data_IF_624924021403
#
_entry.id   IF_624924021403
#
_cell.length_a   1.000
_cell.length_b   1.000
_cell.length_c   1.000
_cell.angle_alpha   90.00
_cell.angle_beta   90.00
_cell.angle_gamma   90.00
#
_symmetry.space_group_name_H-M   'P 1'
#
loop_
_entity.id
_entity.type
_entity.pdbx_description
1 polymer ?
#
# COMPACT_ATOMS: atom_id res chain seq x y z
N UNK A 1 53.30 -47.77 22.07
CA UNK A 1 53.19 -47.24 21.76
C UNK A 1 52.43 -46.91 20.24
N UNK A 2 50.81 -46.55 20.18
CA UNK A 2 50.08 -46.40 18.99
C UNK A 2 49.40 -44.72 19.15
N UNK A 3 49.53 -44.67 18.44
CA UNK A 3 48.82 -43.07 18.47
C UNK A 3 48.00 -42.90 17.69
N UNK A 4 46.59 -42.91 18.04
CA UNK A 4 45.50 -42.71 17.16
C UNK A 4 44.96 -41.22 16.66
N UNK A 5 45.19 -41.16 15.49
CA UNK A 5 44.93 -39.54 14.69
C UNK A 5 43.06 -39.37 14.36
N UNK A 6 42.40 -39.41 15.10
CA UNK A 6 41.28 -38.95 14.96
C UNK A 6 41.10 -37.60 14.07
N UNK A 7 40.49 -38.06 13.04
CA UNK A 7 40.67 -36.56 11.67
C UNK A 7 39.06 -36.61 12.21
N UNK A 8 38.70 -35.51 12.68
CA UNK A 8 37.40 -34.30 12.98
C UNK A 8 36.74 -33.83 11.35
N UNK A 9 36.17 -34.52 10.18
CA UNK A 9 35.27 -34.29 8.81
C UNK A 9 34.43 -33.33 9.39
N UNK A 10 34.71 -32.06 9.86
CA UNK A 10 33.61 -31.26 9.99
C UNK A 10 33.27 -30.79 8.27
N UNK A 11 32.12 -31.17 8.49
CA UNK A 11 30.55 -31.44 6.73
C UNK A 11 30.24 -29.80 7.51
N UNK A 12 30.92 -28.47 6.81
CA UNK A 12 30.06 -27.33 6.12
C UNK A 12 29.12 -28.01 5.26
N UNK A 13 27.37 -27.58 5.82
CA UNK A 13 26.75 -27.67 5.06
C UNK A 13 26.10 -26.41 5.16
N UNK A 14 26.75 -25.78 4.06
CA UNK A 14 26.40 -24.51 3.41
C UNK A 14 25.05 -24.67 2.93
N UNK A 15 24.20 -24.48 3.50
CA UNK A 15 22.19 -24.53 3.07
C UNK A 15 22.19 -23.26 2.48
N UNK A 16 22.09 -23.17 1.18
CA UNK A 16 21.68 -22.11 0.13
C UNK A 16 21.01 -21.25 0.55
N UNK A 17 21.28 -19.92 1.26
CA UNK A 17 20.54 -19.08 1.47
C UNK A 17 18.84 -18.85 0.68
N UNK A 18 17.87 -19.28 0.55
CA UNK A 18 16.97 -19.65 0.03
C UNK A 18 16.52 -18.10 -0.34
N UNK A 19 17.01 -17.06 -0.99
CA UNK A 19 17.16 -15.98 -1.41
C UNK A 19 15.20 -16.00 -1.89
N UNK A 20 14.27 -15.65 -0.16
CA UNK A 20 13.13 -15.70 -0.66
C UNK A 20 12.62 -14.57 -1.59
N UNK A 21 12.13 -14.75 -3.08
CA UNK A 21 11.38 -14.02 -3.58
C UNK A 21 10.38 -12.58 -3.02
N UNK A 22 10.63 -11.21 -3.28
CA UNK A 22 9.77 -10.22 -2.68
C UNK A 22 8.26 -10.25 -3.84
N UNK A 23 7.41 -10.15 -2.70
CA UNK A 23 6.46 -10.00 -3.10
C UNK A 23 6.61 -8.51 -4.36
N UNK A 24 6.09 -8.52 -5.51
CA UNK A 24 5.78 -7.64 -6.76
C UNK A 24 4.84 -6.55 -5.58
N UNK A 25 5.48 -5.12 -5.89
CA UNK A 25 4.38 -4.26 -4.57
C UNK A 25 3.50 -3.87 -5.52
N UNK A 26 2.40 -3.82 -4.60
CA UNK A 26 0.79 -3.59 -4.99
C UNK A 26 0.57 -2.15 -3.99
N UNK A 27 -0.31 -1.53 -4.67
CA UNK A 27 -0.54 -0.58 -3.89
C UNK A 27 -1.97 -1.07 -2.83
N UNK A 28 -1.97 -0.56 -1.99
CA UNK A 28 -3.06 -1.27 -1.01
C UNK A 28 -4.12 -1.09 -0.93
N UNK A 29 -4.51 0.33 -1.75
CA UNK A 29 -6.00 0.28 -2.11
C UNK A 29 -6.34 0.41 -3.98
N UNK A 30 -6.88 -1.11 -4.04
CA UNK A 30 -6.62 -1.22 -5.89
C UNK A 30 -7.92 -0.49 -5.95
N UNK A 31 -8.19 -0.16 -7.21
CA UNK A 31 -9.96 -0.01 -7.81
C UNK A 31 -10.15 -1.64 -8.19
N UNK A 32 -11.36 -1.51 -8.51
CA UNK A 32 -12.64 -2.89 -8.62
C UNK A 32 -11.62 -3.25 -10.38
N UNK A 33 -11.00 -2.55 -11.26
CA UNK A 33 -10.46 -2.51 -12.50
C UNK A 33 -9.24 -3.30 -12.46
N UNK A 34 -8.37 -2.33 -11.50
CA UNK A 34 -7.07 -2.68 -10.97
C UNK A 34 -6.97 -4.30 -10.39
N UNK A 35 -7.85 -4.48 -9.59
CA UNK A 35 -8.02 -5.80 -8.79
C UNK A 35 -8.00 -6.81 -10.31
N UNK A 36 -9.75 -6.52 -10.96
CA UNK A 36 -9.65 -7.36 -12.03
C UNK A 36 -8.58 -7.98 -12.64
N UNK A 37 -7.98 -6.59 -13.42
CA UNK A 37 -6.76 -6.66 -13.67
C UNK A 37 -5.22 -7.76 -13.66
N UNK A 38 -5.57 -7.91 -12.17
CA UNK A 38 -4.02 -8.65 -11.19
C UNK A 38 -4.72 -9.92 -11.05
N UNK A 39 -6.31 -10.08 -11.15
CA UNK A 39 -6.58 -11.34 -10.45
C UNK A 39 -6.23 -12.33 -11.72
N UNK A 40 -6.94 -11.58 -13.36
CA UNK A 40 -6.39 -12.55 -14.18
C UNK A 40 -5.22 -12.82 -14.55
N UNK A 41 -3.72 -11.50 -14.06
CA UNK A 41 -2.60 -12.36 -14.18
C UNK A 41 -1.96 -13.03 -13.26
N UNK A 42 -2.54 -13.48 -12.41
CA UNK A 42 -2.79 -14.00 -11.05
C UNK A 42 -2.99 -15.52 -11.83
N UNK A 43 -4.22 -15.67 -12.37
CA UNK A 43 -4.81 -16.78 -12.81
C UNK A 43 -4.01 -17.25 -14.49
N UNK A 44 -3.27 -16.55 -14.88
CA UNK A 44 -2.18 -16.69 -16.11
C UNK A 44 -1.00 -17.49 -15.61
N UNK A 45 -0.48 -16.83 -14.15
CA UNK A 45 0.90 -17.30 -14.07
C UNK A 45 1.07 -17.95 -13.11
N UNK A 46 0.03 -18.34 -12.49
CA UNK A 46 0.18 -19.55 -11.27
C UNK A 46 0.10 -21.15 -12.37
N UNK A 47 1.16 -21.66 -12.36
CA UNK A 47 0.43 -23.54 -12.93
C UNK A 47 -0.12 -23.31 -11.50
N UNK A 48 -1.00 -24.49 -11.94
CA UNK A 48 -1.97 -25.07 -10.86
C UNK A 48 -1.85 -25.64 -9.39
N UNK A 49 -1.03 -24.82 -9.01
CA UNK A 49 -0.36 -25.48 -7.43
C UNK A 49 -1.18 -24.42 -6.47
N UNK A 50 -1.30 -23.23 -7.44
CA UNK A 50 -2.05 -22.06 -6.40
C UNK A 50 -3.17 -22.08 -5.01
N UNK A 51 -2.39 -22.62 -3.81
CA UNK A 51 -2.89 -22.88 -2.83
C UNK A 51 -4.63 -22.86 -3.08
N UNK A 52 -4.97 -24.35 -2.85
CA UNK A 52 -6.49 -25.03 -2.83
C UNK A 52 -7.30 -23.61 -1.99
N UNK A 53 -7.63 -22.85 -2.72
CA UNK A 53 -8.53 -21.55 -2.60
C UNK A 53 -9.64 -22.17 -1.27
N UNK A 54 -9.74 -22.07 -0.29
CA UNK A 54 -11.08 -22.02 0.32
C UNK A 54 -12.15 -21.39 -0.25
N UNK A 55 -13.05 -22.19 -0.47
CA UNK A 55 -14.52 -21.87 -0.99
C UNK A 55 -14.66 -20.88 -1.03
N UNK A 56 -15.03 -20.32 0.33
CA UNK A 56 -15.47 -18.61 0.06
C UNK A 56 -14.46 -17.63 -0.75
N UNK A 57 -13.49 -17.50 -0.40
CA UNK A 57 -12.99 -16.54 -1.42
C UNK A 57 -13.01 -16.92 -2.98
N UNK A 58 -13.39 -18.27 -3.01
CA UNK A 58 -13.34 -18.56 -4.95
C UNK A 58 -15.12 -17.92 -4.84
N UNK A 59 -15.95 -18.19 -4.32
CA UNK A 59 -17.46 -17.38 -4.45
C UNK A 59 -17.11 -16.01 -4.06
N UNK A 60 -16.17 -15.11 -3.44
CA UNK A 60 -15.99 -13.77 -3.30
C UNK A 60 -15.46 -13.02 -4.55
N UNK A 61 -14.81 -13.66 -5.01
CA UNK A 61 -13.93 -13.57 -6.26
C UNK A 61 -15.24 -14.12 -7.44
N UNK A 62 -15.88 -15.46 -7.54
CA UNK A 62 -17.16 -14.97 -8.46
C UNK A 62 -18.27 -13.78 -8.62
N UNK A 63 -18.63 -13.69 -7.17
CA UNK A 63 -19.08 -12.64 -7.16
C UNK A 63 -19.27 -11.43 -7.83
N UNK A 64 -17.88 -10.85 -7.17
CA UNK A 64 -17.30 -9.82 -8.39
C UNK A 64 -17.22 -9.52 -9.80
N UNK A 65 -16.81 -10.80 -10.20
CA UNK A 65 -16.76 -10.88 -11.42
C UNK A 65 -17.90 -10.71 -12.41
N UNK A 66 -19.00 -11.37 -11.56
CA UNK A 66 -20.42 -11.45 -12.07
C UNK A 66 -20.79 -10.05 -12.12
N UNK A 67 -20.92 -9.10 -10.78
CA UNK A 67 -20.91 -7.92 -10.57
C UNK A 67 -20.63 -6.82 -11.84
N UNK A 68 -19.36 -7.43 -11.96
CA UNK A 68 -18.78 -6.89 -13.14
C UNK A 68 -19.31 -7.03 -14.78
N UNK A 69 -19.33 -7.83 -14.92
CA UNK A 69 -20.13 -8.37 -16.16
C UNK A 69 -21.50 -7.59 -16.07
N UNK A 70 -22.17 -7.44 -15.12
CA UNK A 70 -23.37 -6.85 -14.94
C UNK A 70 -23.48 -5.61 -15.23
N UNK A 71 -22.35 -4.79 -14.26
CA UNK A 71 -22.24 -3.39 -14.90
C UNK A 71 -21.95 -3.06 -16.17
N UNK A 72 -20.93 -3.98 -16.90
CA UNK A 72 -20.70 -3.29 -18.19
C UNK A 72 -21.47 -3.78 -19.01
N UNK A 73 -22.59 -4.39 -18.98
CA UNK A 73 -23.78 -4.92 -19.55
C UNK A 73 -24.98 -3.41 -19.40
N UNK A 74 -24.73 -3.16 -18.32
CA UNK A 74 -26.01 -1.81 -18.30
C UNK A 74 -24.78 -0.83 -18.71
N UNK A 75 -24.10 -0.76 -18.55
CA UNK A 75 -23.22 0.42 -19.14
C UNK A 75 -23.12 0.56 -20.98
N UNK A 76 -23.28 -0.50 -20.87
CA UNK A 76 -23.06 -0.45 -22.90
C UNK A 76 -24.15 -0.23 -22.99
N UNK A 77 -25.62 -0.18 -22.48
CA UNK A 77 -26.88 0.35 -23.02
C UNK A 77 -27.25 1.94 -22.52
N UNK A 78 -26.30 2.52 -22.13
CA UNK A 78 -26.16 4.00 -21.21
C UNK A 78 -25.16 5.00 -22.19
N UNK A 79 -25.65 6.02 -22.24
CA UNK A 79 -24.61 7.19 -22.75
C UNK A 79 -23.63 7.58 -21.80
N UNK A 80 -22.67 7.94 -21.94
CA UNK A 80 -21.07 7.75 -22.04
C UNK A 80 -21.47 8.60 -20.17
N UNK A 81 -21.79 9.83 -20.10
CA UNK A 81 -22.65 10.85 -18.80
C UNK A 81 -23.71 9.85 -18.31
N UNK A 82 -24.27 9.03 -18.36
CA UNK A 82 -25.02 8.28 -17.47
C UNK A 82 -24.27 6.75 -17.17
N UNK A 83 -23.05 6.91 -17.57
CA UNK A 83 -22.61 5.30 -17.09
C UNK A 83 -22.76 5.24 -15.40
N UNK A 84 -22.77 4.12 -14.65
CA UNK A 84 -22.54 4.12 -13.34
C UNK A 84 -20.67 3.57 -13.43
N UNK A 85 -20.37 4.30 -12.59
CA UNK A 85 -19.08 4.29 -11.67
C UNK A 85 -19.07 3.81 -10.15
N UNK A 86 -18.38 3.21 -9.97
CA UNK A 86 -17.74 2.73 -8.58
C UNK A 86 -17.16 3.69 -7.92
N UNK A 87 -16.20 3.93 -8.50
CA UNK A 87 -15.37 5.24 -8.41
C UNK A 87 -15.38 6.48 -9.03
N UNK A 88 -15.46 7.47 -8.30
CA UNK A 88 -15.42 8.61 -8.78
C UNK A 88 -14.04 10.07 -7.75
N UNK A 89 -14.19 10.92 -8.33
CA UNK A 89 -13.34 12.38 -7.88
C UNK A 89 -14.03 12.56 -6.50
N UNK A 90 -15.18 12.54 -6.36
CA UNK A 90 -16.38 12.79 -4.55
C UNK A 90 -15.80 11.37 -4.10
N UNK A 91 -15.82 10.47 -4.88
CA UNK A 91 -15.36 9.31 -3.41
C UNK A 91 -13.86 8.73 -3.59
N UNK A 92 -12.86 9.73 -2.97
CA UNK A 92 -11.33 8.96 -3.38
C UNK A 92 -11.37 7.92 -2.36
N UNK A 93 -12.22 7.18 -1.37
CA UNK A 93 -11.80 6.40 -0.08
C UNK A 93 -11.60 7.02 0.61
N UNK A 94 -11.79 6.88 2.06
CA UNK A 94 -11.38 7.48 3.13
C UNK A 94 -9.73 6.86 3.36
N UNK A 95 -9.19 5.82 2.86
CA UNK A 95 -7.62 5.80 3.29
C UNK A 95 -7.88 4.39 4.57
N UNK A 96 -6.98 4.04 5.02
CA UNK A 96 -6.60 3.35 5.68
C UNK A 96 -5.70 3.72 7.02
N UNK A 97 -6.32 4.34 7.84
CA UNK A 97 -5.54 5.18 8.88
C UNK A 97 -4.73 4.58 9.70
N UNK A 98 -3.63 4.70 10.51
CA UNK A 98 -3.01 4.02 11.36
C UNK A 98 -3.30 3.35 12.55
N UNK A 99 -4.61 4.01 12.77
CA UNK A 99 -5.35 4.29 14.05
C UNK A 99 -6.35 3.14 13.74
N UNK A 100 -6.23 2.86 12.79
CA UNK A 100 -7.51 1.90 12.29
C UNK A 100 -7.37 1.23 10.90
N UNK A 101 -6.20 0.13 11.14
CA UNK A 101 -5.65 -0.37 10.73
C UNK A 101 -6.71 -1.68 9.54
N UNK A 102 -6.62 -1.80 8.20
CA UNK A 102 -7.32 -3.15 7.91
C UNK A 102 -6.62 -4.44 8.51
N UNK A 103 -7.21 -5.11 8.53
CA UNK A 103 -7.06 -6.46 8.81
C UNK A 103 -7.98 -7.47 7.93
N UNK A 104 -7.38 -8.73 6.84
CA UNK A 104 -7.64 -9.33 6.30
C UNK A 104 -7.07 -11.01 5.94
N UNK A 105 -7.97 -11.75 5.44
CA UNK A 105 -7.60 -12.97 5.08
C UNK A 105 -9.09 -14.26 5.23
N UNK A 106 -8.93 -15.48 5.58
CA UNK A 106 -9.32 -16.28 5.38
C UNK A 106 -11.03 -15.98 6.11
N UNK A 107 -10.55 -15.91 7.82
CA UNK A 107 -12.29 -15.69 8.60
C UNK A 107 -12.48 -14.07 8.44
N UNK A 108 -11.89 -13.11 7.93
CA UNK A 108 -12.80 -11.78 7.42
C UNK A 108 -13.15 -11.96 6.01
N UNK A 109 -12.83 -12.84 5.12
CA UNK A 109 -13.32 -12.79 3.86
C UNK A 109 -14.78 -13.72 4.31
N UNK A 110 -14.78 -14.73 5.18
CA UNK A 110 -15.97 -15.45 5.47
C UNK A 110 -16.78 -14.58 6.00
N UNK A 111 -16.95 -14.10 7.05
CA UNK A 111 -17.66 -12.93 7.35
C UNK A 111 -18.32 -12.28 6.83
N UNK A 112 -17.73 -11.34 5.73
CA UNK A 112 -17.98 -10.13 5.31
C UNK A 112 -19.17 -11.04 4.05
N UNK A 113 -18.38 -12.40 3.67
CA UNK A 113 -19.41 -12.95 2.63
C UNK A 113 -20.70 -13.05 3.03
N UNK A 114 -20.94 -13.84 4.24
CA UNK A 114 -22.30 -14.48 5.04
C UNK A 114 -22.70 -13.38 5.46
N UNK A 115 -22.32 -11.79 5.82
CA UNK A 115 -23.15 -10.68 5.86
C UNK A 115 -23.84 -9.89 4.62
N UNK A 116 -22.96 -10.28 3.63
CA UNK A 116 -23.42 -9.68 2.19
C UNK A 116 -24.48 -10.79 2.05
N UNK A 117 -24.62 -12.27 1.61
CA UNK A 117 -25.46 -13.08 1.62
C UNK A 117 -26.53 -12.54 2.45
N UNK A 118 -26.58 -12.36 3.86
CA UNK A 118 -27.99 -11.98 4.56
C UNK A 118 -28.46 -10.69 4.15
N UNK A 119 -27.71 -9.80 3.58
CA UNK A 119 -27.99 -8.62 3.64
C UNK A 119 -28.34 -7.85 2.11
N UNK A 120 -28.35 -8.61 1.40
CA UNK A 120 -28.01 -8.10 0.07
C UNK A 120 -29.88 -8.53 -0.61
N UNK A 121 -30.07 -7.80 -1.74
CA UNK A 121 -31.63 -7.90 -2.10
C UNK A 121 -31.59 -9.12 -2.60
N UNK A 122 -32.62 -9.59 -2.17
CA UNK A 122 -32.89 -11.25 -2.98
C UNK A 122 -32.93 -11.27 -4.73
N UNK A 123 -33.23 -10.39 -5.08
CA UNK A 123 -32.86 -10.05 -6.44
C UNK A 123 -31.55 -9.75 -7.01
N UNK A 124 -31.21 -8.78 -6.53
CA UNK A 124 -29.29 -8.95 -6.72
C UNK A 124 -28.43 -9.82 -6.43
N UNK A 125 -28.64 -10.55 -5.21
CA UNK A 125 -27.91 -11.70 -4.56
C UNK A 125 -28.46 -13.24 -5.54
N UNK A 126 -29.64 -13.29 -6.34
CA UNK A 126 -30.04 -14.23 -7.54
C UNK A 126 -28.91 -14.15 -8.47
N UNK A 127 -28.73 -13.15 -9.09
CA UNK A 127 -27.49 -12.14 -10.02
C UNK A 127 -26.13 -12.44 -9.88
N UNK A 128 -25.69 -11.82 -8.76
CA UNK A 128 -24.24 -11.65 -8.19
C UNK A 128 -23.75 -12.93 -7.53
N UNK A 129 -24.57 -13.57 -6.76
CA UNK A 129 -23.89 -14.51 -6.08
C UNK A 129 -24.51 -15.72 -6.58
N UNK A 130 -26.10 -15.97 -6.85
CA UNK A 130 -26.69 -17.18 -7.38
C UNK A 130 -26.48 -17.29 -8.82
N UNK A 131 -26.80 -18.23 -9.52
CA UNK A 131 -26.59 -18.21 -11.03
C UNK A 131 -27.84 -17.49 -12.09
N UNK A 132 -28.28 -16.49 -11.92
CA UNK A 132 -29.41 -16.05 -12.65
C UNK A 132 -28.90 -15.28 -13.82
N UNK A 133 -29.47 -14.83 -14.88
CA UNK A 133 -28.68 -14.66 -15.86
C UNK A 133 -28.37 -12.77 -16.01
N UNK A 134 -27.71 -12.33 -16.43
CA UNK A 134 -27.05 -11.25 -16.33
C UNK A 134 -27.90 -10.02 -17.04
N UNK A 135 -28.85 -9.04 -17.13
CA UNK A 135 -30.14 -8.39 -17.46
C UNK A 135 -29.18 -6.69 -17.59
N UNK A 136 -29.99 -5.99 -19.00
CA UNK A 136 -29.21 -5.02 -18.81
C UNK A 136 -29.99 -4.01 -17.87
N UNK A 137 -31.60 -4.81 -17.39
CA UNK A 137 -32.45 -3.82 -16.94
C UNK A 137 -32.15 -4.13 -15.15
N UNK A 138 -32.35 -3.17 -14.19
CA UNK A 138 -31.91 -3.15 -12.78
C UNK A 138 -33.55 -3.87 -12.26
N UNK A 139 -33.36 -4.83 -11.37
CA UNK A 139 -34.36 -5.25 -10.53
C UNK A 139 -34.67 -4.17 -9.64
N UNK A 140 -33.43 -3.21 -9.21
CA UNK A 140 -33.53 -2.35 -8.04
C UNK A 140 -33.53 -1.07 -8.03
N UNK A 141 -33.19 -0.19 -7.51
CA UNK A 141 -32.73 1.34 -8.42
C UNK A 141 -31.39 1.76 -8.58
N UNK A 142 -30.86 2.58 -9.24
CA UNK A 142 -29.57 2.48 -10.01
C UNK A 142 -28.55 2.59 -8.46
N UNK A 143 -29.02 3.37 -7.18
CA UNK A 143 -27.99 4.10 -5.92
C UNK A 143 -28.19 2.82 -5.06
N UNK A 144 -29.56 1.88 -5.44
CA UNK A 144 -29.52 0.34 -4.13
C UNK A 144 -28.52 -0.35 -5.14
N UNK A 145 -28.29 -0.35 -6.43
CA UNK A 145 -27.21 -1.06 -7.45
C UNK A 145 -25.82 -0.91 -6.69
N UNK A 146 -25.77 0.58 -7.03
CA UNK A 146 -24.40 1.22 -6.46
C UNK A 146 -23.71 0.92 -5.11
N UNK A 147 -24.74 0.99 -4.27
CA UNK A 147 -24.92 0.49 -3.42
C UNK A 147 -23.69 -0.93 -2.81
N UNK A 148 -25.12 -1.61 -3.24
CA UNK A 148 -24.56 -3.34 -3.25
C UNK A 148 -23.17 -3.69 -4.09
N UNK A 149 -22.88 -3.23 -4.96
CA UNK A 149 -21.70 -3.07 -6.29
C UNK A 149 -20.50 -2.50 -5.43
N UNK A 150 -20.98 -1.80 -4.71
CA UNK A 150 -19.70 -1.21 -4.10
C UNK A 150 -18.83 -2.31 -2.91
N UNK A 151 -19.97 -2.64 -2.02
CA UNK A 151 -19.83 -4.09 -0.80
C UNK A 151 -19.58 -5.39 -1.47
N UNK A 152 -20.18 -6.02 -2.63
CA UNK A 152 -19.45 -6.28 -3.75
C UNK A 152 -17.35 -6.71 -4.22
N UNK A 153 -17.69 -5.19 -4.54
CA UNK A 153 -16.21 -4.81 -5.01
C UNK A 153 -15.37 -4.76 -3.58
N UNK A 154 -15.55 -4.46 -2.92
CA UNK A 154 -14.86 -4.29 -1.81
C UNK A 154 -14.16 -5.87 -1.74
N UNK A 155 -15.25 -6.30 -1.27
CA UNK A 155 -15.07 -8.06 -0.78
C UNK A 155 -14.25 -9.06 -1.94
N UNK A 156 -14.35 -8.57 -3.01
CA UNK A 156 -13.62 -8.85 -4.27
C UNK A 156 -12.26 -8.55 -4.19
N UNK A 157 -12.22 -7.49 -3.61
CA UNK A 157 -10.56 -6.81 -4.09
C UNK A 157 -9.86 -7.26 -2.75
N UNK A 158 -10.37 -8.01 -0.85
CA UNK A 158 -10.12 -8.15 -0.23
C UNK A 158 -9.69 -9.72 -0.74
N UNK A 159 -10.58 -10.29 -1.38
CA UNK A 159 -10.19 -11.89 -1.68
C UNK A 159 -9.02 -11.99 -3.05
N UNK A 160 -9.04 -11.28 -3.77
CA UNK A 160 -7.89 -11.07 -4.48
C UNK A 160 -6.21 -11.01 -3.66
N UNK A 161 -6.51 -9.68 -3.56
CA UNK A 161 -5.49 -9.43 -2.20
C UNK A 161 -4.70 -10.46 -1.46
N UNK A 162 -5.66 -11.63 -0.65
CA UNK A 162 -5.42 -12.21 -0.60
C UNK A 162 -5.52 -13.25 -0.66
N UNK A 163 -5.67 -13.97 -2.01
CA UNK A 163 -5.22 -14.91 -2.85
C UNK A 163 -3.72 -14.60 -3.41
N UNK A 164 -3.29 -13.27 -4.07
CA UNK A 164 -2.16 -13.03 -4.62
C UNK A 164 -0.96 -12.79 -3.24
N UNK A 165 -1.15 -12.48 -2.36
CA UNK A 165 -0.76 -12.44 -0.99
C UNK A 165 0.08 -13.66 -0.49
N UNK A 166 -0.92 -14.65 -0.56
CA UNK A 166 -1.09 -15.76 0.95
C UNK A 166 0.18 -16.79 0.43
N UNK A 167 0.73 -16.90 -0.84
CA UNK A 167 2.42 -17.23 -0.88
C UNK A 167 2.98 -16.41 -0.54
N UNK A 168 3.40 -15.46 0.25
CA UNK A 168 4.11 -14.34 0.48
C UNK A 168 4.10 -14.47 1.89
N UNK A 169 3.51 -15.15 2.82
CA UNK A 169 2.88 -15.23 4.02
C UNK A 169 4.49 -15.31 5.04
N UNK A 170 5.73 -15.85 4.89
CA UNK A 170 6.85 -16.04 5.39
C UNK A 170 7.48 -14.83 5.31
N UNK A 171 7.63 -13.87 4.28
CA UNK A 171 8.29 -12.71 3.91
C UNK A 171 7.20 -11.57 4.77
N UNK A 172 5.89 -11.66 4.06
CA UNK A 172 5.12 -10.68 4.97
C UNK A 172 4.94 -11.02 6.35
N UNK A 173 5.30 -11.66 7.37
CA UNK A 173 5.77 -12.00 8.72
C UNK A 173 6.62 -11.28 9.11
N UNK A 174 7.99 -11.38 8.62
CA UNK A 174 9.23 -10.48 8.44
C UNK A 174 9.11 -9.17 8.39
N UNK A 175 7.69 -8.84 7.73
CA UNK A 175 7.34 -7.57 7.77
C UNK A 175 7.03 -7.03 8.90
N UNK A 176 6.87 -7.38 9.68
CA UNK A 176 6.11 -6.72 11.29
C UNK A 176 7.15 -6.33 11.92
N UNK A 177 8.38 -6.43 11.95
CA UNK A 177 9.66 -5.34 12.05
C UNK A 177 9.37 -4.26 11.17
N UNK A 178 8.21 -3.61 10.51
CA UNK A 178 7.90 -2.48 9.54
C UNK A 178 6.73 -1.71 10.39
N UNK A 179 6.09 -2.37 11.54
CA UNK A 179 5.22 -1.92 12.49
C UNK A 179 5.68 -0.81 13.12
N UNK A 180 5.08 0.29 12.87
CA UNK A 180 5.39 1.63 13.32
C UNK A 180 4.29 2.34 14.48
N UNK A 181 3.40 1.30 14.43
CA UNK A 181 2.35 1.86 15.41
C UNK A 181 2.86 1.91 16.79
N UNK A 182 3.53 1.41 17.72
CA UNK A 182 3.92 1.59 18.74
C UNK A 182 5.29 3.00 19.13
N UNK A 183 6.02 3.59 18.01
CA UNK A 183 6.81 4.60 17.43
C UNK A 183 5.42 5.84 17.65
N UNK A 184 4.32 5.80 16.45
CA UNK A 184 3.66 6.28 16.17
C UNK A 184 2.65 6.78 17.42
N UNK A 185 2.27 6.10 18.56
CA UNK A 185 1.39 6.14 19.32
C UNK A 185 2.47 6.72 20.92
N UNK A 186 3.61 6.28 20.53
CA UNK A 186 4.59 6.64 21.86
C UNK A 186 5.25 8.27 21.51
N UNK A 187 5.41 8.92 20.99
CA UNK A 187 5.69 9.47 20.18
C UNK A 187 4.34 11.11 20.09
N UNK A 188 3.56 10.63 20.66
CA UNK A 188 2.56 11.41 20.77
C UNK A 188 2.06 11.60 22.34
N UNK A 189 2.71 10.96 23.17
CA UNK A 189 2.52 11.16 24.69
C UNK A 189 2.86 12.11 25.33
N UNK A 190 2.78 12.98 25.79
CA UNK A 190 3.67 13.99 26.58
C UNK A 190 4.11 13.52 28.00
N UNK A 191 5.43 13.93 28.06
CA UNK A 191 6.13 13.45 29.14
C UNK A 191 6.55 12.14 29.22
N UNK A 192 6.19 11.54 28.11
CA UNK A 192 6.50 10.03 28.15
C UNK A 192 7.80 9.21 29.40
N UNK A 193 9.06 10.00 28.79
CA UNK A 193 10.42 9.82 29.78
C UNK A 193 10.05 9.84 31.04
N UNK A 194 9.46 10.84 31.66
CA UNK A 194 9.02 10.91 33.02
C UNK A 194 7.93 9.56 33.48
N UNK A 195 7.17 9.53 32.57
CA UNK A 195 6.14 8.50 32.83
C UNK A 195 6.88 7.04 32.50
N UNK A 196 7.71 6.49 31.82
CA UNK A 196 8.17 5.33 31.80
C UNK A 196 9.20 5.48 33.53
N UNK A 197 9.86 6.46 33.62
CA UNK A 197 10.78 6.31 35.03
C UNK A 197 10.09 5.75 35.83
N UNK A 198 8.36 6.25 36.12
CA UNK A 198 7.39 6.06 37.46
C UNK A 198 6.43 5.03 36.68
N UNK A 199 7.31 4.12 35.61
CA UNK A 199 5.83 3.13 35.04
C UNK A 199 5.31 2.17 35.59
N UNK A 200 5.61 1.37 37.04
CA UNK A 200 4.88 1.02 38.06
C UNK A 200 3.93 1.92 39.14
N UNK A 201 3.58 3.10 38.84
CA UNK A 201 2.88 3.79 39.45
C UNK A 201 1.85 4.22 38.55
N UNK A 202 1.60 4.28 37.12
CA UNK A 202 1.03 4.26 36.09
C UNK A 202 -0.47 3.53 36.12
N UNK A 203 -1.76 3.42 35.59
CA UNK A 203 -3.01 2.92 35.71
C UNK A 203 -2.79 1.38 34.71
N UNK A 204 -3.57 0.24 35.30
CA UNK A 204 -3.19 -0.77 34.72
C UNK A 204 -3.36 -0.23 33.11
N UNK A 205 -4.48 0.23 32.61
CA UNK A 205 -4.29 0.18 30.96
C UNK A 205 -3.39 0.92 30.63
N UNK A 206 -3.03 2.08 30.97
CA UNK A 206 -1.89 2.85 30.88
C UNK A 206 -0.12 2.27 30.31
N UNK A 207 -0.47 1.14 31.57
CA UNK A 207 0.74 -0.12 31.57
C UNK A 207 0.41 -0.94 30.20
N UNK A 208 -0.53 -1.53 30.27
CA UNK A 208 -0.68 -2.47 29.40
C UNK A 208 -0.37 -1.59 27.61
N UNK A 209 -1.08 -0.27 27.63
CA UNK A 209 -0.84 0.13 25.93
C UNK A 209 0.79 0.63 25.95
N UNK A 210 1.70 0.83 27.29
CA UNK A 210 3.18 1.26 26.58
C UNK A 210 3.59 -0.18 26.77
N UNK A 211 3.11 -1.10 27.29
CA UNK A 211 4.00 -2.86 27.01
C UNK A 211 3.75 -3.08 25.53
N UNK A 212 2.55 -2.97 24.99
CA UNK A 212 2.01 -3.08 23.52
C UNK A 212 3.25 -2.32 22.72
N UNK A 213 3.12 -1.08 22.76
CA UNK A 213 4.11 0.18 22.13
C UNK A 213 5.34 -0.05 22.10
N UNK A 214 5.94 -0.34 23.33
CA UNK A 214 7.46 -0.53 23.50
C UNK A 214 7.51 -1.45 22.91
N UNK A 215 7.28 -3.00 23.14
CA UNK A 215 7.62 -4.02 22.12
C UNK A 215 7.02 -3.68 20.71
N UNK A 216 6.59 -3.18 20.00
CA UNK A 216 6.79 -2.68 19.04
C UNK A 216 7.93 -2.11 18.31
N UNK A 217 8.37 -0.95 19.50
CA UNK A 217 9.54 0.23 18.93
C UNK A 217 10.55 -1.20 19.40
N UNK A 218 10.50 -2.05 19.96
CA UNK A 218 12.04 -3.56 19.95
C UNK A 218 11.97 -3.65 18.71
N UNK A 219 10.40 -4.50 18.01
CA UNK A 219 10.26 -5.11 16.99
C UNK A 219 11.12 -4.48 15.59
N UNK A 220 10.37 -3.21 15.86
CA UNK A 220 11.46 -2.15 14.71
C UNK A 220 13.30 -2.66 14.68
N UNK A 221 13.77 -2.94 15.73
CA UNK A 221 14.95 -3.67 15.56
C UNK A 221 14.90 -4.52 14.90
N UNK A 222 14.05 -5.71 13.97
CA UNK A 222 14.20 -6.65 13.76
C UNK A 222 14.41 -7.99 14.80
N UNK A 223 14.11 -7.39 15.78
CA UNK A 223 13.99 -8.10 17.04
C UNK A 223 12.50 -9.39 16.59
N UNK A 224 12.76 -10.82 17.67
CA UNK A 224 11.62 -11.44 17.46
C UNK A 224 10.16 -10.78 18.65
N UNK A 225 9.58 -11.04 18.13
CA UNK A 225 8.07 -10.29 19.33
C UNK A 225 8.63 -10.72 20.32
N UNK A 226 8.46 -12.17 20.54
CA UNK A 226 8.49 -12.86 22.30
C UNK A 226 10.25 -12.53 22.90
N UNK A 227 11.14 -11.94 21.95
CA UNK A 227 12.15 -11.80 22.44
C UNK A 227 12.52 -10.31 23.60
N UNK A 228 11.30 -9.55 22.51
CA UNK A 228 11.09 -8.05 22.83
C UNK A 228 10.12 -8.18 24.11
N UNK A 229 9.67 -8.68 24.34
CA UNK A 229 8.54 -8.89 25.19
C UNK A 229 9.23 -9.43 26.40
N UNK A 230 9.89 -10.00 26.38
CA UNK A 230 10.77 -10.68 27.61
C UNK A 230 11.45 -9.61 28.33
N UNK A 231 12.22 -9.18 27.33
CA UNK A 231 13.78 -8.03 27.52
C UNK A 231 12.78 -6.99 27.80
N UNK A 232 11.57 -6.93 27.83
CA UNK A 232 10.40 -5.80 28.34
C UNK A 232 9.98 -5.88 29.71
N UNK A 233 9.77 -7.27 29.91
CA UNK A 233 9.17 -7.90 31.25
C UNK A 233 10.61 -7.76 32.09
N UNK A 234 11.69 -8.00 32.26
CA UNK A 234 13.09 -7.79 32.53
C UNK A 234 13.22 -6.74 33.01
N UNK A 235 12.94 -5.48 32.10
CA UNK A 235 12.83 -3.86 32.15
C UNK A 235 12.17 -3.54 33.08
N UNK A 236 10.68 -4.68 33.26
CA UNK A 236 9.70 -3.76 33.96
C UNK A 236 10.16 -4.04 35.65
N UNK A 237 10.45 -5.35 35.54
CA UNK A 237 10.99 -6.00 37.35
C UNK A 237 11.96 -5.07 37.57
N UNK A 238 13.03 -4.83 36.78
CA UNK A 238 14.51 -3.71 37.18
C UNK A 238 13.90 -2.33 37.16
N UNK A 239 12.79 -1.97 37.09
CA UNK A 239 12.97 -0.45 37.03
C UNK A 239 13.44 0.43 36.16
N UNK A 240 13.58 -0.53 35.12
CA UNK A 240 14.31 0.36 33.74
C UNK A 240 13.76 0.71 32.79
N UNK A 241 12.24 0.59 32.68
CA UNK A 241 11.64 0.88 31.11
C UNK A 241 12.05 2.48 30.48
N UNK A 242 12.33 3.13 31.01
CA UNK A 242 12.92 3.99 29.92
C UNK A 242 14.60 3.80 29.46
N UNK A 243 15.67 2.96 29.58
CA UNK A 243 16.68 2.79 29.59
C UNK A 243 15.73 1.72 28.35
N UNK A 244 15.08 1.09 28.45
CA UNK A 244 14.47 -0.25 27.18
C UNK A 244 14.11 1.11 25.77
N UNK A 245 13.44 1.89 26.55
CA UNK A 245 12.98 3.17 25.45
C UNK A 245 13.96 3.19 24.73
N UNK A 246 15.04 4.28 25.28
CA UNK A 246 16.28 4.51 24.82
C UNK A 246 17.28 3.48 23.88
N UNK A 247 17.08 2.21 24.47
CA UNK A 247 17.90 1.33 23.64
C UNK A 247 17.47 1.13 22.22
N UNK A 248 16.01 0.72 21.51
CA UNK A 248 14.91 1.03 20.62
C UNK A 248 15.38 2.33 20.01
N UNK A 249 15.01 2.83 20.61
CA UNK A 249 14.12 4.35 20.07
C UNK A 249 14.47 5.06 18.52
N UNK A 250 15.84 5.03 18.37
CA UNK A 250 16.77 5.59 17.12
C UNK A 250 16.21 4.35 16.27
N UNK A 251 16.32 3.26 16.47
CA UNK A 251 15.90 2.47 15.24
C UNK A 251 14.18 2.14 14.79
N UNK A 252 13.69 2.39 15.60
CA UNK A 252 11.73 2.55 15.53
C UNK A 252 11.79 4.24 15.03
N UNK A 253 12.42 5.30 15.22
CA UNK A 253 12.99 6.28 14.44
C UNK A 253 13.04 6.66 13.17
N UNK A 254 14.21 5.63 12.32
CA UNK A 254 14.93 5.67 11.50
C UNK A 254 14.02 4.11 10.96
N UNK A 255 13.36 3.49 10.91
CA UNK A 255 12.07 2.72 11.12
C UNK A 255 10.81 3.46 10.00
N UNK A 256 10.45 4.90 11.43
CA UNK A 256 9.25 5.63 10.95
C UNK A 256 10.04 6.49 9.48
N UNK A 257 10.92 6.87 10.10
CA UNK A 257 11.49 7.80 8.63
C UNK A 257 11.75 7.33 7.19
N UNK A 258 12.03 6.05 7.06
CA UNK A 258 12.10 5.35 6.20
C UNK A 258 10.89 5.22 5.25
N UNK A 259 9.95 5.86 5.36
CA UNK A 259 8.41 5.47 5.05
C UNK A 259 8.11 7.50 4.49
N UNK A 260 9.04 8.17 4.96
CA UNK A 260 9.16 9.45 4.05
C UNK A 260 10.45 10.20 3.60
N UNK A 261 11.45 9.47 3.59
CA UNK A 261 12.91 10.24 3.17
C UNK A 261 13.22 9.89 1.84
N UNK A 262 13.06 10.53 1.28
CA UNK A 262 13.89 10.63 -0.09
C UNK A 262 16.19 9.97 0.26
N UNK A 263 16.05 8.58 0.08
CA UNK A 263 17.14 7.88 0.10
C UNK A 263 18.43 8.24 -0.59
N UNK A 264 17.83 8.53 -2.04
CA UNK A 264 18.39 8.66 -3.71
C UNK A 264 18.17 9.53 -4.19
N UNK A 265 18.16 10.94 -4.19
CA UNK A 265 17.81 11.85 -5.03
C UNK A 265 18.27 11.94 -6.56
N UNK A 266 17.15 12.30 -7.37
CA UNK A 266 17.68 12.56 -8.91
C UNK A 266 18.68 13.58 -8.52
N UNK A 267 19.29 13.35 -10.34
CA UNK A 267 20.70 14.42 -10.24
C UNK A 267 20.20 15.47 -11.23
N UNK A 268 19.31 15.20 -12.26
CA UNK A 268 18.59 15.62 -13.23
C UNK A 268 17.51 16.37 -12.91
N UNK A 269 17.72 17.23 -12.17
CA UNK A 269 16.38 17.84 -10.98
C UNK A 269 17.33 19.27 -10.95
N UNK A 270 16.29 20.64 -11.24
CA UNK A 270 17.18 21.51 -10.64
C UNK A 270 16.20 22.60 -10.16
N UNK A 271 16.20 23.11 -9.41
CA UNK A 271 15.68 23.98 -8.29
C UNK A 271 16.54 24.72 -7.31
N UNK A 272 16.72 26.45 -7.51
CA UNK A 272 18.03 26.69 -7.30
C UNK A 272 17.48 28.13 -6.31
N UNK A 273 17.94 29.13 -5.70
CA UNK A 273 17.50 30.21 -5.26
C UNK A 273 17.60 31.53 -5.97
N UNK A 274 18.07 31.48 -7.45
CA UNK A 274 17.42 32.08 -8.65
C UNK A 274 16.00 31.88 -8.76
N UNK A 275 15.32 30.83 -8.87
CA UNK A 275 14.59 30.66 -9.23
C UNK A 275 13.45 29.54 -8.29
N UNK A 276 13.28 30.45 -6.57
CA UNK A 276 12.86 29.34 -5.86
C UNK A 276 11.37 28.75 -5.88
N UNK A 277 10.52 29.41 -6.71
CA UNK A 277 9.42 28.83 -7.13
C UNK A 277 8.95 28.18 -8.13
N UNK A 278 10.05 27.68 -8.83
CA UNK A 278 10.24 26.30 -9.69
C UNK A 278 11.19 25.35 -9.61
N UNK A 279 10.39 24.23 -9.54
CA UNK A 279 11.51 22.58 -9.89
C UNK A 279 11.35 22.16 -11.30
N UNK A 280 12.43 22.28 -11.57
CA UNK A 280 12.14 21.67 -13.01
C UNK A 280 12.84 20.33 -13.51
N UNK A 281 12.35 19.75 -13.53
CA UNK A 281 12.50 18.21 -13.50
C UNK A 281 12.38 17.21 -15.28
N UNK A 282 13.18 16.74 -15.35
CA UNK A 282 13.67 16.34 -16.53
C UNK A 282 12.79 15.18 -16.76
N UNK A 283 12.24 14.59 -18.28
CA UNK A 283 11.15 13.90 -18.49
C UNK A 283 11.34 13.64 -19.55
N UNK A 284 11.55 12.38 -20.41
CA UNK A 284 11.43 12.25 -21.95
C UNK A 284 9.78 12.76 -22.86
N UNK A 285 10.29 13.72 -23.44
CA UNK A 285 9.10 14.25 -24.25
C UNK A 285 8.25 12.23 -25.13
N UNK A 286 7.21 12.66 -24.48
CA UNK A 286 5.91 11.28 -25.07
C UNK A 286 6.02 11.73 -27.01
N UNK A 287 6.26 12.59 -27.55
CA UNK A 287 6.20 12.72 -28.96
C UNK A 287 4.62 12.30 -29.56
N UNK A 288 3.84 12.69 -28.17
CA UNK A 288 2.59 12.60 -28.22
C UNK A 288 2.18 14.28 -27.71
N UNK A 289 1.38 15.21 -28.46
CA UNK A 289 1.42 16.42 -27.95
C UNK A 289 0.03 16.05 -26.42
N UNK A 290 -0.82 15.16 -27.06
CA UNK A 290 -2.27 15.28 -25.90
C UNK A 290 -1.31 14.70 -24.92
N UNK A 291 -0.59 13.57 -24.75
CA UNK A 291 -0.16 12.75 -23.66
C UNK A 291 1.00 14.46 -23.05
N UNK A 292 1.73 14.84 -23.57
CA UNK A 292 2.41 15.87 -23.14
C UNK A 292 2.01 17.06 -22.31
N UNK A 293 0.56 17.62 -22.93
CA UNK A 293 -0.18 18.33 -22.17
C UNK A 293 -0.69 17.58 -21.17
N UNK A 294 -1.52 16.81 -21.26
CA UNK A 294 -2.25 15.55 -19.93
C UNK A 294 -1.39 15.20 -18.77
N UNK A 295 0.13 15.10 -19.40
CA UNK A 295 1.48 14.84 -18.44
C UNK A 295 1.33 16.30 -17.28
N UNK A 296 1.85 17.23 -17.68
CA UNK A 296 1.36 18.75 -17.56
C UNK A 296 0.49 18.98 -16.52
N UNK A 297 -0.89 18.76 -17.12
CA UNK A 297 -2.11 19.14 -16.59
C UNK A 297 -2.77 18.25 -15.39
N UNK A 298 -2.04 16.95 -15.69
CA UNK A 298 -2.23 15.83 -14.49
C UNK A 298 -1.03 16.01 -13.38
N UNK A 299 0.18 15.95 -13.76
CA UNK A 299 1.08 16.04 -12.93
C UNK A 299 1.50 17.24 -12.07
N UNK A 300 1.98 18.28 -13.11
CA UNK A 300 2.33 19.62 -12.63
C UNK A 300 1.02 20.45 -11.75
N UNK A 301 0.01 20.04 -12.20
CA UNK A 301 -1.01 20.76 -11.07
C UNK A 301 -1.25 20.42 -9.72
N UNK A 302 -0.97 18.85 -9.79
CA UNK A 302 -1.37 17.77 -8.35
C UNK A 302 0.28 18.02 -7.70
N UNK A 303 1.38 18.89 -8.11
CA UNK A 303 2.36 19.03 -7.52
C UNK A 303 2.92 20.73 -7.18
N UNK A 304 1.72 21.52 -7.01
CA UNK A 304 1.36 22.95 -7.36
C UNK A 304 1.83 22.79 -5.63
N UNK A 305 1.97 24.08 -4.82
CA UNK A 305 2.01 24.90 -3.82
C UNK A 305 1.24 26.56 -3.91
N UNK A 306 0.09 26.29 -4.14
CA UNK A 306 -0.01 27.96 -4.03
C UNK A 306 -0.10 29.06 -3.37
N UNK A 307 0.01 28.36 -2.07
CA UNK A 307 0.20 29.28 -0.55
C UNK A 307 1.88 29.58 -0.77
N UNK A 308 2.69 28.78 -1.33
CA UNK A 308 4.13 28.82 -1.15
C UNK A 308 4.51 29.45 -2.32
N UNK A 309 3.58 29.66 -3.25
CA UNK A 309 4.22 29.93 -4.94
C UNK A 309 5.42 29.19 -4.94
N UNK A 310 5.25 28.06 -5.57
CA UNK A 310 6.06 27.01 -5.62
C UNK A 310 4.96 25.37 -6.74
N UNK A 311 5.60 25.50 -7.47
CA UNK A 311 5.67 24.44 -8.47
C UNK A 311 6.45 23.29 -9.18
N UNK A 312 6.46 22.64 -9.49
CA UNK A 312 7.00 21.58 -10.68
C UNK A 312 6.57 21.80 -11.85
N UNK A 313 7.92 21.37 -12.63
CA UNK A 313 7.83 21.57 -14.20
C UNK A 313 8.68 21.00 -15.24
N UNK A 314 7.68 19.90 -15.88
CA UNK A 314 8.21 19.63 -16.55
C UNK A 314 9.74 19.60 -17.71
N UNK A 315 10.70 19.52 -18.09
CA UNK A 315 11.71 19.77 -19.09
C UNK A 315 11.34 18.58 -20.04
N UNK A 316 10.67 18.35 -21.07
CA UNK A 316 10.83 17.50 -22.07
C UNK A 316 12.02 17.39 -23.03
N UNK A 317 12.53 16.40 -23.04
CA UNK A 317 13.61 16.04 -23.29
C UNK A 317 13.84 15.17 -24.78
N UNK A 318 14.48 15.08 -25.71
CA UNK A 318 14.35 14.03 -26.21
C UNK A 318 14.46 12.33 -25.79
N UNK A 319 15.70 12.39 -25.03
CA UNK A 319 15.69 11.27 -23.95
C UNK A 319 16.92 10.68 -23.98
N UNK A 320 17.31 9.93 -22.65
CA UNK A 320 18.79 9.19 -22.93
C UNK A 320 18.79 8.16 -22.34
N UNK A 321 20.06 7.39 -21.49
CA UNK A 321 19.75 6.99 -20.56
C UNK A 321 19.67 7.41 -19.25
N UNK A 322 18.86 6.29 -18.55
CA UNK A 322 18.13 7.18 -17.03
C UNK A 322 17.29 8.17 -16.88
N UNK A 323 16.80 8.42 -18.37
CA UNK A 323 15.72 9.53 -18.27
C UNK A 323 14.48 9.02 -18.29
N UNK A 324 13.69 9.73 -17.41
CA UNK A 324 12.64 9.04 -16.84
C UNK A 324 11.29 9.25 -18.25
N UNK A 325 10.42 8.39 -18.28
CA UNK A 325 9.26 8.09 -18.88
C UNK A 325 7.75 7.40 -18.66
N UNK A 326 6.94 7.76 -19.62
CA UNK A 326 5.95 6.99 -19.64
C UNK A 326 5.86 5.74 -20.58
N UNK A 327 5.12 4.65 -20.27
CA UNK A 327 4.81 3.56 -21.21
C UNK A 327 3.52 3.28 -21.18
N UNK A 328 2.94 2.73 -21.96
CA UNK A 328 1.53 2.05 -21.97
C UNK A 328 1.75 0.61 -22.36
N UNK A 329 1.13 -0.81 -21.80
CA UNK A 329 1.49 -1.78 -21.79
C UNK A 329 -0.06 -2.53 -21.71
N UNK A 330 -0.33 -3.38 -22.51
CA UNK A 330 -1.58 -4.06 -22.43
C UNK A 330 -1.90 -5.11 -20.89
N UNK A 331 -2.88 -4.60 -20.00
CA UNK A 331 -3.08 -5.70 -19.07
C UNK A 331 -1.90 -5.62 -18.11
N UNK A 332 -0.74 -4.85 -17.45
CA UNK A 332 -0.19 -4.41 -16.65
C UNK A 332 -1.27 -3.98 -15.58
N UNK A 333 -0.67 -4.01 -14.46
CA UNK A 333 -0.48 -3.11 -13.32
C UNK A 333 0.19 -1.95 -13.63
N UNK A 334 -0.17 -0.93 -13.23
CA UNK A 334 0.47 0.42 -13.21
C UNK A 334 1.38 0.23 -12.30
N UNK A 335 3.03 0.30 -12.25
CA UNK A 335 3.77 0.44 -11.92
C UNK A 335 5.24 1.06 -11.89
N UNK A 336 6.25 1.74 -11.47
CA UNK A 336 7.31 2.08 -11.43
C UNK A 336 8.65 1.14 -12.15
N UNK A 337 8.99 0.66 -12.83
CA UNK A 337 10.47 -0.41 -13.32
C UNK A 337 11.64 0.91 -13.19
N UNK A 338 12.61 0.10 -13.07
CA UNK A 338 13.52 0.40 -12.96
C UNK A 338 14.19 2.22 -12.61
N UNK A 339 12.92 2.09 -11.71
CA UNK A 339 12.78 3.50 -11.27
C UNK A 339 12.92 4.48 -12.00
N UNK A 340 12.19 4.76 -13.05
CA UNK A 340 12.34 6.14 -14.16
C UNK A 340 11.40 5.43 -15.50
N UNK A 341 10.69 4.82 -15.42
CA UNK A 341 9.78 3.92 -16.29
C UNK A 341 8.28 3.93 -15.28
N UNK A 342 7.35 5.02 -15.58
CA UNK A 342 6.01 4.63 -15.20
C UNK A 342 5.48 3.68 -16.56
N UNK A 343 4.93 2.91 -15.98
CA UNK A 343 3.93 1.32 -16.83
C UNK A 343 2.86 2.03 -16.64
N UNK A 344 1.71 1.72 -17.17
CA UNK A 344 0.30 2.45 -17.31
C UNK A 344 -0.41 0.82 -18.59
N UNK A 345 -1.11 0.50 -17.72
CA UNK A 345 -2.71 -0.28 -18.60
C UNK A 345 -2.79 0.50 -19.95
N UNK A 346 -2.33 -0.12 -21.12
CA UNK A 346 -2.70 0.14 -22.58
C UNK A 346 -4.31 0.57 -23.07
N UNK A 347 -4.91 0.00 -21.99
CA UNK A 347 -6.74 -0.80 -22.26
C UNK A 347 -7.00 0.65 -21.38
N UNK A 348 -6.68 1.09 -20.56
CA UNK A 348 -7.40 1.64 -19.56
C UNK A 348 -7.59 3.20 -19.83
N UNK A 349 -8.52 3.77 -19.92
CA UNK A 349 -8.71 5.14 -20.38
C UNK A 349 -7.54 6.27 -19.08
N UNK A 350 -6.85 7.27 -20.38
CA UNK A 350 -6.13 8.18 -19.13
C UNK A 350 -6.72 9.20 -18.76
N UNK A 351 -7.82 9.14 -18.67
CA UNK A 351 -9.02 10.19 -17.95
C UNK A 351 -9.30 9.76 -16.90
N UNK A 352 -9.86 8.79 -16.61
CA UNK A 352 -10.12 7.76 -15.98
C UNK A 352 -9.82 8.28 -14.45
N UNK A 353 -10.12 9.09 -13.26
CA UNK A 353 -9.61 9.41 -12.18
C UNK A 353 -8.95 8.22 -11.30
N UNK A 354 -8.65 7.49 -11.21
CA UNK A 354 -8.20 6.05 -10.74
C UNK A 354 -6.94 6.19 -11.62
N UNK A 355 -6.38 6.23 -12.69
CA UNK A 355 -5.60 6.29 -13.88
C UNK A 355 -4.82 7.87 -13.64
N UNK A 356 -5.34 8.68 -13.51
CA UNK A 356 -4.51 9.77 -13.22
C UNK A 356 -4.17 9.96 -11.87
N UNK A 357 -4.57 9.29 -10.88
CA UNK A 357 -4.29 9.25 -9.27
C UNK A 357 -3.21 8.14 -9.47
N UNK A 358 -3.29 6.90 -10.06
CA UNK A 358 -2.03 6.54 -10.17
C UNK A 358 -0.70 7.00 -10.94
N UNK A 359 -0.95 7.21 -11.73
CA UNK A 359 -0.02 8.31 -12.37
C UNK A 359 1.07 9.47 -11.42
N UNK A 360 0.18 10.42 -10.79
CA UNK A 360 0.55 10.89 -9.64
C UNK A 360 1.37 10.38 -8.80
N UNK A 361 0.59 9.24 -8.55
CA UNK A 361 1.71 8.23 -7.32
C UNK A 361 3.34 7.58 -7.65
N UNK A 362 2.98 7.42 -9.13
CA UNK A 362 4.17 6.35 -9.81
C UNK A 362 5.03 7.40 -9.70
N UNK A 363 4.90 8.81 -10.19
CA UNK A 363 5.34 9.67 -10.46
C UNK A 363 6.16 10.88 -9.00
N UNK A 364 5.73 10.33 -7.99
CA UNK A 364 5.99 10.74 -7.08
C UNK A 364 7.31 9.89 -6.67
N UNK A 365 7.23 8.03 -7.08
CA UNK A 365 8.55 7.55 -6.81
C UNK A 365 9.30 7.49 -8.08
N UNK A 366 9.30 8.04 -9.32
CA UNK A 366 10.09 9.13 -9.94
C UNK A 366 10.87 10.06 -9.68
N UNK A 367 10.66 10.91 -8.38
CA UNK A 367 11.05 11.78 -7.67
C UNK A 367 11.43 11.00 -6.40
N UNK A 368 11.85 9.81 -6.05
CA UNK A 368 12.42 9.20 -5.24
C UNK A 368 11.72 8.99 -3.99
N UNK A 369 10.47 9.37 -3.92
CA UNK A 369 9.55 9.66 -2.58
C UNK A 369 9.24 8.26 -2.41
N UNK A 370 9.13 7.13 -1.26
CA UNK A 370 9.12 6.46 -0.93
C UNK A 370 7.25 6.14 -0.56
N UNK A 371 6.92 4.85 -0.48
CA UNK A 371 5.68 4.18 0.13
C UNK A 371 5.96 5.14 1.26
N UNK A 372 4.55 5.46 1.85
CA UNK A 372 4.16 5.87 3.26
C UNK A 372 2.87 4.29 3.77
N UNK A 373 3.26 3.34 3.24
CA UNK A 373 2.07 2.33 4.10
C UNK A 373 2.67 1.56 4.50
N UNK A 374 2.37 0.74 5.05
CA UNK A 374 2.58 -0.30 5.96
C UNK A 374 1.45 -2.49 5.91
N UNK A 375 2.28 -3.17 5.36
CA UNK A 375 1.75 -4.24 5.06
C UNK A 375 1.82 -5.79 5.61
N UNK A 376 1.82 -6.04 6.72
CA UNK A 376 2.37 -7.53 7.11
C UNK A 376 1.20 -8.48 7.61
N UNK A 377 1.86 -9.65 7.28
CA UNK A 377 1.28 -10.94 8.38
C UNK A 377 1.61 -10.91 9.58
N UNK A 378 0.27 -10.95 10.72
CA UNK A 378 0.25 -11.06 11.83
C UNK A 378 -0.25 -12.16 12.27
N UNK A 379 1.53 -13.40 12.71
CA UNK A 379 1.01 -14.75 12.91
C UNK A 379 0.10 -15.52 14.10
N UNK A 380 0.34 -13.95 14.80
CA UNK A 380 -0.93 -14.41 16.18
C UNK A 380 -2.13 -14.58 15.83
N UNK A 381 -2.81 -13.62 15.00
CA UNK A 381 -4.65 -13.54 14.64
C UNK A 381 -4.81 -14.10 13.31
N UNK A 382 -3.20 -14.42 12.73
CA UNK A 382 -3.32 -15.18 11.44
C UNK A 382 -4.07 -14.26 10.49
N UNK A 383 -3.79 -13.60 10.64
CA UNK A 383 -4.56 -12.08 9.62
C UNK A 383 -2.97 -11.24 8.39
N UNK A 384 -3.83 -10.47 7.77
CA UNK A 384 -3.12 -9.28 7.03
C UNK A 384 -3.27 -8.16 7.49
N UNK A 385 -2.23 -7.57 7.87
CA UNK A 385 -2.93 -6.41 8.57
C UNK A 385 -1.88 -4.84 7.71
N UNK A 386 -2.31 -4.24 7.46
CA UNK A 386 -2.16 -2.95 6.88
C UNK A 386 -2.56 -1.75 7.08
N UNK A 387 -2.50 -0.43 6.62
CA UNK A 387 -2.37 1.34 7.10
C UNK A 387 -1.38 1.65 6.62
N UNK A 388 -1.84 3.10 6.26
CA UNK A 388 -1.36 4.13 5.62
C UNK A 388 -1.08 5.50 7.09
N UNK A 389 -0.10 5.79 6.89
CA UNK A 389 0.68 6.66 7.87
C UNK A 389 -0.18 7.82 7.47
N UNK A 390 -0.39 8.24 6.99
CA UNK A 390 -0.86 9.71 6.28
C UNK A 390 -2.41 9.76 5.18
N UNK A 391 -3.04 9.49 5.54
CA UNK A 391 -4.76 9.38 4.47
C UNK A 391 -4.49 10.69 4.12
N UNK A 392 -4.15 11.69 3.80
CA UNK A 392 -3.97 12.81 3.01
C UNK A 392 -2.56 12.86 2.21
N UNK A 393 -1.82 11.90 2.76
CA UNK A 393 -0.15 12.17 1.77
C UNK A 393 -0.82 11.41 0.02
N UNK A 394 -0.07 11.83 -0.95
CA UNK A 394 -0.04 11.20 -2.34
C UNK A 394 0.95 9.93 -2.07
N UNK A 395 1.10 9.59 -1.46
CA UNK A 395 2.54 8.74 -0.94
C UNK A 395 1.78 7.38 -0.68
N UNK A 396 0.64 7.83 0.24
CA UNK A 396 0.54 6.76 1.40
C UNK A 396 -1.02 6.62 0.63
N UNK A 397 -1.93 7.22 0.60
CA UNK A 397 -3.56 7.17 -0.28
C UNK A 397 -4.07 7.30 -1.12
N UNK A 398 -5.02 7.17 -1.39
CA UNK A 398 -6.17 7.12 -3.02
C UNK A 398 -6.39 8.55 -2.96
N UNK A 399 -6.83 8.38 -1.33
CA UNK A 399 -7.36 10.00 -0.75
C UNK A 399 -6.61 11.24 -0.44
N UNK A 400 -5.01 10.97 -1.25
CA UNK A 400 -4.38 11.92 -0.42
C UNK A 400 -3.55 12.71 -1.88
N UNK A 401 -2.78 14.07 -1.39
CA UNK A 401 -2.70 14.64 -2.27
C UNK A 401 -1.54 14.99 -2.28
N UNK A 402 -0.55 16.01 -2.87
CA UNK A 402 0.84 16.72 -2.93
C UNK A 402 0.50 17.89 -1.22
N UNK A 403 0.85 17.63 -0.34
CA UNK A 403 0.69 18.03 0.79
C UNK A 403 2.47 18.90 0.87
N UNK A 404 2.50 19.40 2.71
CA UNK A 404 3.14 20.53 2.81
C UNK A 404 4.72 19.06 3.16
N UNK A 405 4.49 18.28 3.78
CA UNK A 405 5.45 17.37 4.39
C UNK A 405 6.28 16.85 2.89
N UNK A 406 5.61 16.55 1.84
CA UNK A 406 6.32 16.35 0.03
C UNK A 406 6.57 17.23 -0.25
N UNK A 407 6.63 18.93 0.32
CA UNK A 407 7.04 19.91 -0.77
C UNK A 407 8.01 19.64 0.42
N UNK A 408 8.45 19.72 1.89
CA UNK A 408 9.64 19.90 2.52
C UNK A 408 10.43 18.81 2.18
N UNK A 409 10.17 17.73 1.60
CA UNK A 409 11.02 16.38 1.28
C UNK A 409 11.81 16.54 0.22
N UNK A 410 10.78 16.83 -0.51
CA UNK A 410 11.41 17.58 -2.10
C UNK A 410 12.66 18.86 -1.99
N UNK A 411 12.32 20.09 -1.31
CA UNK A 411 13.05 21.11 -1.11
C UNK A 411 14.13 20.39 -0.02
N UNK A 412 14.31 19.66 0.63
CA UNK A 412 15.48 19.12 1.51
C UNK A 412 16.88 18.38 0.52
N UNK A 413 15.73 17.75 -0.36
CA UNK A 413 17.15 17.31 -1.77
C UNK A 413 17.46 17.79 -2.50
N UNK A 414 16.61 18.65 -2.92
CA UNK A 414 16.58 19.16 -4.49
C UNK A 414 16.68 20.43 -4.87
N UNK A 415 16.68 21.37 -3.85
CA UNK A 415 16.59 22.81 -3.53
C UNK A 415 18.36 23.09 -3.25
N UNK A 416 19.05 23.98 -3.83
CA UNK A 416 20.48 24.40 -3.32
C UNK A 416 20.45 26.12 -3.84
N UNK A 417 20.64 26.41 -2.42
CA UNK A 417 21.52 27.80 -2.36
C UNK A 417 22.00 28.65 -3.04
#
# INVERSE_FOLDING_TARGET
MKKSLIILLSSLILAPGLALAKPVHMPLELTFEESLSWNKNLLESTNKDATEQIPETKESIRAGERMNKWLKMINAARPADQQIRLTNSANRGNGIPIDRPSKYGPSTIIERLNKLKSELPEALKKVMIGNAEITAELPVSTEEFIKWAKVVSRLYQTAVRWTGMSRWLPWLAQNKKRDVRGFFYLKKVEDLDAQLKVFGTLTTEVQSNYKNWLSGVCQNSGKKPKACLRELETAIEAKLVFDYKKNYWDKAQAAWNSFFEISKPRRDVTWTSEQPGVMNVTFKDPKNERIADWLKINIEEEFKRPLLDWRLQFNFVEGGMGTAFLKFEAGVTPHVTAGNIIVMDANSPIEEWSVRWTIRHEYGHILRIPDCYVEFYDTEVKLMVNYQLDVTDLMCSRSGDMNDRLYHELKKNYFKN
#
